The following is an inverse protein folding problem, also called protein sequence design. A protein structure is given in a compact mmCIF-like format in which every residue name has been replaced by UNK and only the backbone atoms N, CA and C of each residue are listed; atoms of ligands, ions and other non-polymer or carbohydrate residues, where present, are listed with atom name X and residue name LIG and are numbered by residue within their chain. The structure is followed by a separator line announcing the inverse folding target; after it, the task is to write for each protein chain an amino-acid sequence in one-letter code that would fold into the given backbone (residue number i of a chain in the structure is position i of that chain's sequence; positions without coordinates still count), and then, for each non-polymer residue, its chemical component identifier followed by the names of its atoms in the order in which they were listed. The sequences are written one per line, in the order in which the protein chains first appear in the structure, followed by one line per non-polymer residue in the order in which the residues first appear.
data_IF_864367797716
#
_entry.id   IF_864367797716
#
_cell.length_a   1.000
_cell.length_b   1.000
_cell.length_c   1.000
_cell.angle_alpha   90.00
_cell.angle_beta   90.00
_cell.angle_gamma   90.00
#
_symmetry.space_group_name_H-M   'P 1'
#
loop_
_entity.id
_entity.type
_entity.pdbx_description
1 polymer ?
#
# COMPACT_ATOMS: atom_id res chain seq x y z
N UNK A 1 -8.23 24.11 -0.10
CA UNK A 1 -8.80 24.62 -1.42
C UNK A 1 -8.47 23.35 -2.80
N UNK A 2 -9.78 22.07 -3.16
CA UNK A 2 -9.42 21.21 -3.97
C UNK A 2 -10.10 21.87 -5.32
N UNK A 3 -10.00 21.93 -6.35
CA UNK A 3 -10.21 22.28 -7.81
C UNK A 3 -10.37 21.21 -8.11
N UNK A 4 -11.92 21.02 -8.75
CA UNK A 4 -11.88 19.65 -9.82
C UNK A 4 -11.91 20.66 -11.23
N UNK A 5 -11.33 19.84 -11.81
CA UNK A 5 -11.12 19.89 -13.40
C UNK A 5 -11.32 18.62 -14.28
N UNK A 6 -11.96 19.09 -15.05
CA UNK A 6 -12.85 17.90 -16.45
C UNK A 6 -11.16 18.09 -17.57
N UNK A 7 -10.55 16.93 -17.45
CA UNK A 7 -9.74 16.66 -18.37
C UNK A 7 -9.63 15.10 -19.73
N UNK A 8 -9.47 15.88 -20.98
CA UNK A 8 -9.15 15.04 -21.85
C UNK A 8 -8.08 14.31 -21.86
N UNK A 9 -8.38 13.12 -21.38
CA UNK A 9 -7.55 11.50 -21.68
C UNK A 9 -7.21 11.46 -22.76
N UNK A 10 -5.87 12.07 -23.27
CA UNK A 10 -5.30 11.50 -24.80
C UNK A 10 -5.08 9.69 -24.43
N UNK A 11 -5.10 9.14 -25.03
CA UNK A 11 -4.93 7.70 -25.13
C UNK A 11 -3.17 7.65 -25.50
N UNK A 12 -2.45 6.71 -25.07
CA UNK A 12 -1.12 6.31 -25.25
C UNK A 12 -1.55 5.84 -26.11
N UNK A 13 -0.71 5.50 -26.91
CA UNK A 13 0.09 4.53 -27.86
C UNK A 13 0.34 3.16 -27.70
N UNK A 14 -0.29 2.26 -28.30
CA UNK A 14 -0.64 0.77 -28.12
C UNK A 14 1.06 -0.30 -27.74
N UNK A 15 1.27 -0.32 -26.68
CA UNK A 15 2.32 -1.02 -26.44
C UNK A 15 2.46 -2.59 -27.50
N UNK A 16 1.20 -3.11 -27.57
CA UNK A 16 1.32 -4.39 -27.92
C UNK A 16 1.53 -5.66 -26.83
N UNK A 17 2.02 -5.30 -25.78
CA UNK A 17 1.94 -5.82 -24.77
C UNK A 17 0.81 -5.76 -23.48
N UNK A 18 0.83 -7.57 -23.19
CA UNK A 18 -0.24 -8.02 -22.46
C UNK A 18 0.54 -9.03 -21.02
N UNK A 19 0.22 -8.41 -19.47
CA UNK A 19 1.35 -8.96 -18.50
C UNK A 19 0.11 -9.26 -17.77
N UNK A 20 0.06 -10.30 -16.90
CA UNK A 20 -0.52 -11.11 -15.29
C UNK A 20 0.21 -10.60 -14.40
N UNK A 21 -0.37 -10.28 -13.31
CA UNK A 21 0.02 -9.48 -12.31
C UNK A 21 -0.44 -10.77 -11.23
N UNK A 22 0.50 -11.01 -10.35
CA UNK A 22 0.34 -12.02 -9.09
C UNK A 22 0.18 -10.92 -7.71
N UNK A 23 -0.41 -10.92 -7.05
CA UNK A 23 -0.06 -9.92 -5.76
C UNK A 23 0.54 -10.97 -4.53
N UNK A 24 2.14 -11.47 -4.61
CA UNK A 24 2.35 -11.76 -3.33
C UNK A 24 2.34 -11.27 -2.08
N UNK A 25 2.74 -12.64 -0.76
CA UNK A 25 3.10 -11.82 0.17
C UNK A 25 4.47 -11.91 0.38
N UNK A 26 5.48 -12.27 -0.66
CA UNK A 26 7.00 -11.84 -0.42
C UNK A 26 7.34 -10.77 -1.47
N UNK A 27 6.77 -10.77 -2.50
CA UNK A 27 7.11 -9.69 -3.57
C UNK A 27 5.60 -9.01 -3.55
N UNK A 28 5.33 -7.57 -3.86
CA UNK A 28 4.45 -6.78 -3.52
C UNK A 28 3.56 -7.02 -4.96
N UNK A 29 4.10 -7.25 -6.09
CA UNK A 29 3.54 -7.53 -7.13
C UNK A 29 4.18 -8.70 -8.13
N UNK A 30 4.84 -9.44 -9.06
CA UNK A 30 5.24 -10.38 -9.93
C UNK A 30 4.30 -9.70 -11.00
N UNK A 31 4.85 -9.62 -12.20
CA UNK A 31 4.49 -9.60 -13.42
C UNK A 31 4.52 -10.99 -14.31
N UNK A 32 4.22 -11.40 -14.89
CA UNK A 32 4.13 -12.71 -15.80
C UNK A 32 5.30 -12.68 -16.95
N UNK A 33 5.76 -11.39 -16.83
CA UNK A 33 6.87 -11.03 -18.05
C UNK A 33 8.32 -11.33 -16.87
N UNK A 34 8.40 -11.62 -15.90
CA UNK A 34 8.93 -11.49 -14.59
C UNK A 34 9.83 -10.44 -14.16
N UNK A 35 9.19 -9.68 -14.02
CA UNK A 35 9.38 -8.23 -13.29
C UNK A 35 8.95 -8.67 -12.07
N UNK A 36 9.15 -8.28 -10.72
CA UNK A 36 9.11 -8.62 -9.65
C UNK A 36 9.19 -7.17 -8.98
N UNK A 37 8.18 -6.52 -8.30
CA UNK A 37 8.36 -5.55 -7.46
C UNK A 37 8.04 -5.53 -6.02
N UNK A 38 8.93 -5.38 -5.38
CA UNK A 38 9.19 -6.03 -3.82
C UNK A 38 8.69 -4.87 -2.92
N UNK A 39 8.16 -5.66 -2.19
CA UNK A 39 7.82 -4.58 -0.97
C UNK A 39 9.00 -3.44 -0.69
N UNK A 40 8.42 -2.19 -0.68
CA UNK A 40 9.79 -1.23 -0.18
C UNK A 40 10.18 -1.19 1.39
N UNK A 41 11.66 -1.98 1.76
CA UNK A 41 11.63 -1.85 3.22
C UNK A 41 11.53 -0.81 3.93
N UNK A 42 10.89 0.57 3.69
CA UNK A 42 10.90 1.86 4.37
C UNK A 42 9.56 1.23 5.41
N UNK A 43 8.26 0.33 4.43
CA UNK A 43 7.31 0.17 5.36
C UNK A 43 7.69 -0.13 6.68
N UNK A 44 8.67 -1.44 6.46
CA UNK A 44 8.86 -1.51 8.09
C UNK A 44 9.52 -0.82 9.00
N UNK A 45 10.34 -0.13 8.71
CA UNK A 45 10.63 1.34 9.48
C UNK A 45 9.72 2.22 9.92
N UNK A 46 9.01 2.24 9.32
CA UNK A 46 7.56 3.24 9.66
C UNK A 46 6.61 2.22 10.57
N UNK A 47 6.31 1.17 10.29
CA UNK A 47 5.65 0.21 11.28
C UNK A 47 6.20 0.15 12.79
N UNK A 48 7.49 0.11 12.71
CA UNK A 48 8.54 -0.20 13.83
C UNK A 48 8.26 1.05 14.30
N UNK A 49 8.28 2.49 13.85
CA UNK A 49 7.95 3.67 14.75
C UNK A 49 6.30 3.85 14.97
N UNK A 50 5.35 2.65 14.53
CA UNK A 50 3.85 2.86 14.78
C UNK A 50 3.91 1.96 16.13
N UNK A 51 4.30 0.72 15.99
CA UNK A 51 4.19 0.13 17.00
C UNK A 51 4.79 0.50 18.25
N UNK A 52 6.02 1.56 18.60
CA UNK A 52 6.77 1.80 19.33
C UNK A 52 5.37 3.43 19.85
N UNK A 53 4.70 3.83 18.74
CA UNK A 53 3.97 5.28 19.36
C UNK A 53 3.07 4.78 20.30
N UNK A 54 2.65 3.16 19.73
CA UNK A 54 0.93 2.65 20.09
C UNK A 54 1.67 2.01 21.68
N UNK A 55 2.87 1.79 21.65
CA UNK A 55 3.30 1.04 22.83
C UNK A 55 3.37 2.15 23.73
N UNK A 56 3.44 3.40 23.56
CA UNK A 56 3.77 4.47 24.70
C UNK A 56 2.44 5.24 24.77
N UNK A 57 1.62 5.13 23.62
CA UNK A 57 0.37 5.41 24.06
C UNK A 57 -0.49 4.64 24.77
N UNK A 58 -0.83 3.11 24.95
CA UNK A 58 -1.49 2.20 25.67
C UNK A 58 -0.38 2.57 27.12
N UNK A 59 0.37 2.78 27.56
CA UNK A 59 0.70 3.37 29.07
C UNK A 59 0.76 4.85 29.42
N UNK A 60 -0.09 5.64 28.32
CA UNK A 60 -0.46 6.31 28.91
C UNK A 60 -2.07 6.65 29.42
N UNK A 61 -2.34 6.94 30.67
CA UNK A 61 -3.58 8.06 30.72
C UNK A 61 -4.41 8.37 30.45
N UNK A 62 -5.54 7.94 30.11
CA UNK A 62 -6.36 8.41 28.86
C UNK A 62 -7.25 9.28 29.47
N UNK A 63 -6.85 10.36 28.64
CA UNK A 63 -7.71 11.86 28.44
C UNK A 63 -6.86 13.07 29.25
N UNK A 64 -5.43 11.60 29.67
CA UNK A 64 -4.25 13.37 30.21
C UNK A 64 -3.92 13.92 28.84
N UNK A 65 -3.20 15.49 29.31
CA UNK A 65 -2.60 15.96 27.85
C UNK A 65 -1.30 15.54 27.11
N UNK A 66 -0.40 13.97 27.88
CA UNK A 66 0.49 13.93 27.50
C UNK A 66 0.08 12.24 26.60
N UNK A 67 -1.15 11.81 26.75
CA UNK A 67 -2.05 11.01 26.18
C UNK A 67 -1.91 11.74 24.80
N UNK A 68 -3.36 12.69 24.96
CA UNK A 68 -3.45 13.21 23.89
C UNK A 68 -2.34 14.06 22.85
N UNK A 69 -1.30 14.36 23.53
CA UNK A 69 0.03 14.41 22.64
C UNK A 69 0.57 13.03 21.56
N UNK A 70 0.52 11.87 22.32
CA UNK A 70 1.11 10.65 21.96
C UNK A 70 0.13 10.26 21.00
N UNK A 71 -1.41 10.80 21.24
CA UNK A 71 -2.01 9.84 20.32
C UNK A 71 -2.33 10.59 18.81
N UNK A 72 -2.49 12.22 18.85
CA UNK A 72 -1.78 12.78 17.49
C UNK A 72 -0.42 12.50 16.98
N UNK A 73 0.46 12.12 17.71
CA UNK A 73 2.13 12.02 17.09
C UNK A 73 1.46 10.33 16.77
N UNK A 74 0.39 9.18 16.64
CA UNK A 74 0.12 7.61 16.70
C UNK A 74 -0.55 8.24 14.95
N UNK A 75 -1.61 8.86 15.27
CA UNK A 75 -2.17 9.53 13.72
C UNK A 75 -1.41 10.46 12.99
N UNK A 76 -0.79 10.79 13.12
CA UNK A 76 0.16 11.14 12.33
C UNK A 76 1.21 10.33 11.77
N UNK A 77 1.54 9.41 12.17
CA UNK A 77 2.45 8.15 12.15
C UNK A 77 1.11 6.93 10.59
N UNK A 78 0.25 6.99 11.38
CA UNK A 78 -0.84 6.35 10.29
C UNK A 78 -1.07 6.59 9.35
N UNK A 79 -1.25 8.31 9.24
CA UNK A 79 -1.65 9.13 7.77
C UNK A 79 -0.12 9.23 6.96
N UNK A 80 0.98 9.09 7.40
CA UNK A 80 2.26 8.89 6.72
C UNK A 80 2.00 7.71 6.12
N UNK A 81 2.07 6.90 6.70
CA UNK A 81 1.81 4.84 6.16
C UNK A 81 1.20 4.98 4.83
N UNK A 82 -0.17 5.61 5.17
CA UNK A 82 -1.23 5.54 4.42
C UNK A 82 -0.85 5.97 3.19
N UNK A 83 -0.28 7.63 2.94
CA UNK A 83 0.00 8.28 2.39
C UNK A 83 1.05 7.49 1.35
N UNK A 84 2.30 7.07 1.93
CA UNK A 84 3.27 6.71 1.42
C UNK A 84 3.07 5.13 0.31
N UNK A 85 1.76 4.62 1.05
CA UNK A 85 1.43 3.22 0.80
C UNK A 85 0.50 4.06 -0.78
N UNK A 86 -0.11 4.73 -0.82
CA UNK A 86 -1.03 5.31 -1.98
C UNK A 86 0.05 5.78 -3.14
N UNK A 87 1.27 6.94 -2.88
CA UNK A 87 1.92 6.94 -3.32
C UNK A 87 2.52 6.01 -4.22
N UNK A 88 3.23 4.90 -3.21
CA UNK A 88 3.64 3.62 -4.18
C UNK A 88 2.44 2.84 -5.28
N UNK A 89 1.87 2.71 -4.58
CA UNK A 89 0.84 1.82 -5.51
C UNK A 89 0.22 3.10 -6.67
N UNK A 90 0.37 4.52 -6.89
CA UNK A 90 -0.40 5.17 -7.97
C UNK A 90 1.16 5.19 -8.48
N UNK A 91 2.09 5.04 -8.51
CA UNK A 91 3.71 4.75 -9.19
C UNK A 91 3.82 3.39 -9.87
N UNK A 92 3.43 2.54 -8.87
CA UNK A 92 3.32 1.56 -9.59
C UNK A 92 2.14 0.96 -10.88
N UNK A 93 1.01 1.72 -10.97
CA UNK A 93 -0.40 1.51 -11.39
C UNK A 93 0.17 1.76 -12.50
N UNK A 94 0.88 3.52 -12.74
CA UNK A 94 1.12 4.71 -14.26
C UNK A 94 2.22 3.57 -14.77
N UNK A 95 3.33 3.12 -13.93
CA UNK A 95 4.28 2.48 -14.63
C UNK A 95 3.77 0.89 -15.49
N UNK A 96 2.74 0.42 -14.85
CA UNK A 96 2.44 -1.55 -15.48
C UNK A 96 1.19 -0.44 -16.54
N UNK A 97 0.60 0.16 -16.44
CA UNK A 97 -0.29 1.09 -17.44
C UNK A 97 0.12 1.49 -18.59
N UNK A 98 1.22 2.31 -18.29
CA UNK A 98 2.52 2.57 -19.21
C UNK A 98 3.07 1.92 -20.51
N UNK A 99 3.09 0.40 -19.59
CA UNK A 99 3.99 -0.54 -20.80
C UNK A 99 3.09 -1.39 -21.07
N UNK A 100 1.91 -1.30 -20.29
CA UNK A 100 0.92 -2.48 -20.98
C UNK A 100 -0.57 -2.32 -21.53
N UNK A 101 -0.65 -2.70 -22.42
CA UNK A 101 -1.93 -2.35 -22.96
C UNK A 101 -3.31 -2.99 -22.38
N UNK A 102 -3.15 -4.48 -21.65
CA UNK A 102 -3.65 -5.60 -21.53
C UNK A 102 -3.23 -6.24 -19.79
N UNK A 103 -3.82 -5.86 -18.99
CA UNK A 103 -3.39 -6.70 -17.89
C UNK A 103 -4.84 -7.58 -17.19
N UNK A 104 -4.35 -8.55 -17.17
CA UNK A 104 -4.65 -9.53 -16.47
C UNK A 104 -4.13 -10.01 -15.04
N UNK A 105 -5.44 -10.04 -14.31
CA UNK A 105 -5.21 -10.12 -12.56
C UNK A 105 -5.80 -11.31 -12.28
N UNK A 106 -4.90 -12.31 -11.30
CA UNK A 106 -5.34 -13.56 -11.16
C UNK A 106 -6.10 -13.00 -9.74
N UNK A 107 -7.48 -13.15 -9.90
CA UNK A 107 -8.24 -13.33 -8.57
C UNK A 107 -8.06 -14.20 -7.21
N UNK A 108 -6.99 -13.82 -6.71
CA UNK A 108 -6.96 -13.59 -4.95
C UNK A 108 -7.73 -13.67 -4.35
N UNK A 109 -8.70 -15.01 -4.01
CA UNK A 109 -9.43 -14.83 -3.20
C UNK A 109 -8.74 -14.30 -1.40
N UNK A 110 -8.20 -12.83 -1.75
CA UNK A 110 -7.64 -12.01 -0.70
C UNK A 110 -8.61 -12.34 1.01
N UNK A 111 -9.92 -12.24 0.59
CA UNK A 111 -10.85 -12.54 1.61
C UNK A 111 -10.59 -13.98 2.25
N UNK A 112 -10.23 -14.92 1.42
CA UNK A 112 -10.22 -16.44 1.95
C UNK A 112 -8.87 -16.09 2.98
N UNK A 113 -8.11 -15.68 2.42
CA UNK A 113 -6.38 -15.95 2.62
C UNK A 113 -6.11 -15.08 4.05
N UNK A 114 -7.38 -13.66 3.96
CA UNK A 114 -7.39 -12.53 5.37
C UNK A 114 -7.83 -13.23 6.19
N UNK A 115 -8.92 -14.58 6.41
CA UNK A 115 -9.21 -15.86 7.28
C UNK A 115 -8.09 -16.74 7.74
N UNK A 116 -6.91 -16.74 7.09
CA UNK A 116 -5.95 -17.45 7.79
C UNK A 116 -4.45 -16.90 8.88
N UNK A 117 -5.19 -16.39 10.01
CA UNK A 117 -4.46 -15.70 10.66
C UNK A 117 -2.37 -15.68 10.62
N UNK A 118 -2.29 -16.85 10.12
CA UNK A 118 -0.87 -16.39 9.37
C UNK A 118 -0.53 -15.75 8.36
N UNK A 119 -1.30 -15.75 7.66
CA UNK A 119 -1.46 -15.04 6.65
C UNK A 119 -1.91 -13.55 6.19
N UNK A 120 -2.83 -13.77 7.04
CA UNK A 120 -3.38 -12.17 7.03
C UNK A 120 -2.47 -10.90 7.26
N UNK A 121 -1.86 -11.05 8.05
CA UNK A 121 -0.90 -9.43 8.49
C UNK A 121 0.11 -9.80 7.36
N UNK A 122 0.36 -10.73 6.66
CA UNK A 122 1.23 -10.36 5.63
C UNK A 122 0.67 -9.96 4.08
N UNK A 123 -1.06 -10.13 4.37
CA UNK A 123 -1.73 -9.69 3.36
C UNK A 123 -2.07 -8.23 3.71
N UNK A 124 -2.39 -8.35 4.54
CA UNK A 124 -2.41 -6.71 5.27
C UNK A 124 -1.78 -5.65 5.24
N UNK A 125 -0.35 -6.36 4.91
CA UNK A 125 0.81 -5.53 4.46
C UNK A 125 1.36 -5.53 2.70
N UNK A 126 0.51 -6.14 1.86
CA UNK A 126 0.17 -6.18 0.28
C UNK A 126 -0.53 -5.22 0.38
N UNK A 127 -1.81 -5.26 0.75
CA UNK A 127 -3.56 -4.61 0.77
C UNK A 127 -3.15 -3.07 1.19
#
# INVERSE_FOLDING_TARGET
MSILTETEVQPLEKTGSSVGIDVGLKDFVILSDGITYKNPKFFRTLEEKLAKAQRILSRRTKGSSNWNKQRVKTARIHEHIANARADYLHKLSTEIIKNHDVIGMKDLQISNMLKNRKLAKAISEVS
#
